data_IF_063240962350
#
_entry.id   IF_063240962350
#
_cell.length_a   1.000
_cell.length_b   1.000
_cell.length_c   1.000
_cell.angle_alpha   90.00
_cell.angle_beta   90.00
_cell.angle_gamma   90.00
#
_symmetry.space_group_name_H-M   'P 1'
#
loop_
_entity.id
_entity.type
_entity.pdbx_description
1 polymer ?
#
# COMPACT_ATOMS: atom_id res chain seq x y z
N UNK A 1 32.49 -9.97 4.11
CA UNK A 1 31.61 -9.24 4.03
C UNK A 1 30.92 -9.30 5.06
N UNK A 2 31.14 -8.42 6.13
CA UNK A 2 30.37 -8.11 7.59
C UNK A 2 28.91 -7.32 7.19
N UNK A 3 28.01 -8.43 7.57
CA UNK A 3 26.61 -8.25 7.65
C UNK A 3 26.18 -7.32 8.67
N UNK A 4 26.26 -6.18 9.15
CA UNK A 4 25.44 -4.95 10.04
C UNK A 4 23.84 -5.61 9.85
N UNK A 5 23.84 -6.58 10.77
CA UNK A 5 22.10 -6.55 10.52
C UNK A 5 21.75 -5.79 11.80
N UNK A 6 21.00 -4.64 11.76
CA UNK A 6 20.30 -4.08 12.32
C UNK A 6 18.44 -4.61 12.77
N UNK A 7 18.45 -4.92 13.98
CA UNK A 7 17.49 -5.83 14.44
C UNK A 7 16.32 -4.67 15.39
N UNK A 8 15.30 -4.65 13.84
CA UNK A 8 14.31 -3.59 13.75
C UNK A 8 13.26 -4.82 15.51
N UNK A 9 12.89 -4.71 16.66
CA UNK A 9 12.12 -5.30 17.06
C UNK A 9 10.56 -4.98 16.92
N UNK A 10 9.50 -5.72 16.23
CA UNK A 10 8.56 -5.59 16.55
C UNK A 10 7.67 -5.85 17.80
N UNK A 11 6.90 -4.68 18.17
CA UNK A 11 5.30 -5.30 18.96
C UNK A 11 4.28 -4.45 18.70
N UNK A 12 3.36 -4.89 17.97
CA UNK A 12 2.01 -4.08 18.54
C UNK A 12 1.32 -5.23 18.62
N UNK A 13 0.37 -5.13 19.43
CA UNK A 13 -0.82 -6.08 19.55
C UNK A 13 -1.38 -5.94 18.58
N UNK A 14 -2.44 -6.77 17.50
CA UNK A 14 -3.28 -6.21 16.89
C UNK A 14 -4.22 -5.30 17.05
N UNK A 15 -3.77 -4.16 16.14
CA UNK A 15 -5.00 -2.95 16.39
C UNK A 15 -6.57 -3.57 15.73
N UNK A 16 -7.08 -2.96 16.28
CA UNK A 16 -8.15 -3.99 15.80
C UNK A 16 -8.75 -2.54 14.30
N UNK A 17 -8.18 -1.81 14.12
CA UNK A 17 -8.68 -0.80 13.18
C UNK A 17 -7.98 -0.87 11.94
N UNK A 18 -6.33 -1.63 11.94
CA UNK A 18 -5.88 -2.05 11.12
C UNK A 18 -6.46 -3.50 10.80
N UNK A 19 -6.66 -4.66 12.01
CA UNK A 19 -7.32 -5.58 11.84
C UNK A 19 -8.88 -5.54 10.64
N UNK A 20 -9.27 -4.20 10.99
CA UNK A 20 -10.51 -4.34 9.68
C UNK A 20 -10.07 -3.88 8.58
N UNK A 21 -8.71 -3.29 7.98
CA UNK A 21 -8.29 -3.19 7.19
C UNK A 21 -7.68 -4.46 6.38
N UNK A 22 -7.42 -5.33 6.89
CA UNK A 22 -6.95 -6.83 6.29
C UNK A 22 -7.79 -7.54 6.19
N UNK A 23 -7.60 -8.13 5.05
CA UNK A 23 -8.36 -9.51 4.40
C UNK A 23 -7.56 -10.52 4.20
N UNK A 24 -8.19 -11.05 5.35
CA UNK A 24 -7.20 -12.73 5.68
C UNK A 24 -7.35 -13.79 4.26
N UNK A 25 -6.06 -14.26 3.93
CA UNK A 25 -6.50 -15.09 3.01
C UNK A 25 -6.21 -16.49 3.41
N UNK A 26 -5.90 -17.17 4.42
CA UNK A 26 -6.17 -18.48 4.81
C UNK A 26 -6.98 -19.29 4.74
N UNK A 27 -6.87 -20.69 4.53
CA UNK A 27 -7.64 -21.90 4.46
C UNK A 27 -8.89 -21.46 5.64
N UNK A 28 -10.08 -21.83 5.09
CA UNK A 28 -10.80 -21.93 6.08
C UNK A 28 -11.38 -20.34 6.91
N UNK A 29 -10.69 -19.44 6.65
CA UNK A 29 -10.67 -18.36 7.42
C UNK A 29 -12.70 -18.04 6.78
N UNK A 30 -13.42 -17.42 8.08
CA UNK A 30 -14.44 -17.11 7.45
C UNK A 30 -14.59 -15.85 6.64
N UNK A 31 -14.88 -15.44 6.04
CA UNK A 31 -15.33 -14.13 5.17
C UNK A 31 -15.92 -13.19 6.26
N UNK A 32 -15.38 -12.16 6.06
CA UNK A 32 -16.36 -10.65 6.79
C UNK A 32 -17.23 -10.84 6.54
N UNK A 33 -18.31 -10.22 7.28
CA UNK A 33 -19.96 -10.05 7.47
C UNK A 33 -20.03 -8.92 6.42
N UNK A 34 -20.65 -9.14 5.37
CA UNK A 34 -21.53 -8.47 4.64
C UNK A 34 -22.78 -7.64 5.01
N UNK A 35 -22.95 -5.94 4.40
CA UNK A 35 -24.26 -5.59 4.72
C UNK A 35 -25.34 -6.37 4.35
N UNK A 36 -26.76 -6.15 4.64
CA UNK A 36 -27.87 -6.65 4.26
C UNK A 36 -28.03 -6.55 3.32
N UNK A 37 -28.43 -7.13 2.48
CA UNK A 37 -29.05 -7.30 0.96
C UNK A 37 -28.15 -6.63 0.07
N UNK A 38 -27.11 -7.01 -0.06
CA UNK A 38 -26.29 -7.42 -1.23
C UNK A 38 -26.48 -8.90 -1.77
N UNK A 39 -26.43 -8.58 -3.09
CA UNK A 39 -26.74 -9.85 -4.02
C UNK A 39 -25.81 -11.33 -3.71
N UNK A 40 -24.49 -10.89 -3.58
CA UNK A 40 -23.48 -11.81 -3.41
C UNK A 40 -22.78 -11.51 -2.08
N UNK A 41 -22.76 -12.34 -1.28
CA UNK A 41 -21.21 -12.23 -0.45
C UNK A 41 -19.95 -12.67 -0.63
N UNK A 42 -18.92 -11.64 0.18
CA UNK A 42 -17.61 -12.00 -0.30
C UNK A 42 -17.38 -13.21 -0.70
N UNK A 43 -17.78 -14.40 0.08
CA UNK A 43 -17.41 -15.53 -0.39
C UNK A 43 -17.69 -15.94 -1.50
N UNK A 44 -19.22 -15.74 -2.18
CA UNK A 44 -19.68 -16.47 -3.48
C UNK A 44 -18.70 -15.41 -4.63
N UNK A 45 -18.15 -14.19 -4.21
CA UNK A 45 -17.38 -13.78 -5.19
C UNK A 45 -15.99 -14.48 -5.54
N UNK A 46 -15.57 -14.77 -3.91
CA UNK A 46 -13.87 -15.11 -3.96
C UNK A 46 -14.08 -16.73 -4.30
N UNK A 47 -15.16 -17.29 -4.11
CA UNK A 47 -14.87 -18.71 -4.74
C UNK A 47 -15.47 -18.24 -6.07
N UNK A 48 -16.11 -17.84 -6.93
CA UNK A 48 -15.97 -17.55 -8.60
C UNK A 48 -15.04 -17.30 -8.87
N UNK A 49 -14.35 -16.61 -8.01
CA UNK A 49 -12.60 -16.35 -8.65
C UNK A 49 -11.60 -17.60 -8.61
N UNK A 50 -11.56 -18.16 -7.65
CA UNK A 50 -10.98 -19.37 -7.29
C UNK A 50 -11.44 -20.24 -8.28
N UNK A 51 -12.46 -20.66 -8.49
CA UNK A 51 -13.03 -21.55 -9.16
C UNK A 51 -13.11 -21.37 -10.96
N UNK A 52 -13.28 -20.16 -11.60
CA UNK A 52 -13.88 -19.62 -12.74
C UNK A 52 -12.92 -18.73 -13.03
N UNK A 53 -11.59 -18.60 -12.84
CA UNK A 53 -10.93 -17.76 -13.70
C UNK A 53 -9.52 -19.10 -13.62
N UNK A 54 -8.78 -18.62 -14.64
CA UNK A 54 -7.55 -19.17 -15.12
C UNK A 54 -6.43 -19.61 -13.68
N UNK A 55 -6.54 -18.14 -13.57
CA UNK A 55 -5.26 -18.47 -12.28
C UNK A 55 -5.59 -17.88 -11.09
N UNK A 56 -7.29 -18.25 -10.63
CA UNK A 56 -7.75 -17.70 -9.74
C UNK A 56 -7.43 -18.75 -8.36
N UNK A 57 -6.44 -20.12 -8.66
CA UNK A 57 -6.14 -21.11 -7.56
C UNK A 57 -4.59 -20.27 -6.72
N UNK A 58 -3.77 -19.16 -8.12
CA UNK A 58 -3.20 -18.49 -7.06
C UNK A 58 -3.94 -17.46 -5.63
N UNK A 59 -4.77 -17.07 -5.86
CA UNK A 59 -5.23 -16.45 -4.67
C UNK A 59 -5.49 -17.02 -3.17
N UNK A 60 -5.03 -18.64 -3.29
CA UNK A 60 -5.12 -19.29 -2.19
C UNK A 60 -3.54 -20.19 -2.20
N UNK A 61 -2.83 -19.92 -3.29
CA UNK A 61 -1.74 -21.36 -3.67
C UNK A 61 -0.71 -20.19 -3.89
N UNK A 62 -0.56 -18.68 -3.94
CA UNK A 62 0.30 -18.32 -4.52
C UNK A 62 1.78 -18.19 -3.96
N UNK A 63 2.69 -18.02 -4.54
CA UNK A 63 3.92 -18.33 -3.64
C UNK A 63 4.44 -16.98 -2.72
N UNK A 64 3.57 -15.84 -2.71
CA UNK A 64 3.50 -14.76 -2.09
C UNK A 64 2.94 -15.16 -0.45
N UNK A 65 1.52 -15.48 -0.42
CA UNK A 65 0.79 -16.43 0.82
C UNK A 65 1.59 -17.26 1.16
N UNK A 66 2.07 -18.56 0.52
CA UNK A 66 2.92 -19.14 1.04
C UNK A 66 3.62 -18.88 2.04
N UNK A 67 4.73 -17.91 1.10
CA UNK A 67 6.15 -17.06 2.11
C UNK A 67 5.25 -17.17 3.04
N UNK A 68 4.69 -15.82 3.21
CA UNK A 68 3.96 -15.06 4.60
C UNK A 68 3.78 -16.21 5.44
N UNK A 69 2.90 -17.47 5.20
CA UNK A 69 2.07 -18.42 6.19
C UNK A 69 3.36 -19.64 6.59
N UNK A 70 4.68 -19.65 5.86
CA UNK A 70 5.72 -20.41 5.88
C UNK A 70 6.42 -20.39 7.23
N UNK A 71 6.24 -19.39 7.92
CA UNK A 71 7.21 -19.05 9.27
C UNK A 71 8.78 -19.05 9.23
N UNK A 72 9.13 -19.12 7.93
CA UNK A 72 10.60 -18.86 7.10
C UNK A 72 10.90 -17.46 7.10
N UNK A 73 12.38 -17.33 6.84
CA UNK A 73 12.66 -15.96 6.55
C UNK A 73 12.18 -15.56 5.33
N UNK A 74 11.82 -14.20 5.08
CA UNK A 74 11.36 -13.43 4.45
C UNK A 74 12.07 -12.10 3.83
N UNK A 75 12.52 -12.55 2.56
CA UNK A 75 13.51 -11.64 1.45
C UNK A 75 12.86 -10.42 0.56
N UNK A 76 12.78 -8.64 1.02
CA UNK A 76 12.38 -8.34 0.41
C UNK A 76 13.22 -7.13 -0.30
N UNK A 77 13.33 -7.34 -1.43
CA UNK A 77 14.00 -6.04 -2.65
C UNK A 77 13.15 -5.00 -2.59
N UNK A 78 13.48 -3.95 -1.93
CA UNK A 78 13.54 -2.57 -2.05
C UNK A 78 14.49 -1.85 -3.01
N UNK A 79 14.27 -0.99 -4.43
CA UNK A 79 15.30 -0.53 -5.58
C UNK A 79 14.86 0.77 -4.62
N UNK A 80 15.70 1.77 -4.73
CA UNK A 80 16.41 3.25 -4.27
C UNK A 80 17.39 3.98 -4.48
N UNK A 81 17.23 5.30 -5.18
CA UNK A 81 18.40 6.12 -5.61
C UNK A 81 19.21 6.51 -4.59
N UNK A 82 18.54 6.18 -2.66
CA UNK A 82 19.33 6.82 -1.62
C UNK A 82 19.83 5.94 -1.10
N UNK A 83 20.49 4.71 -1.95
CA UNK A 83 20.80 4.09 -0.68
C UNK A 83 22.51 4.11 -0.15
N UNK A 84 23.11 4.89 -0.39
CA UNK A 84 24.40 6.08 0.10
C UNK A 84 23.73 6.73 1.13
N UNK A 85 22.26 7.30 1.03
CA UNK A 85 22.16 7.77 2.01
C UNK A 85 21.77 7.07 3.37
N UNK A 86 20.61 6.03 3.03
CA UNK A 86 20.21 5.14 3.95
C UNK A 86 21.86 4.21 4.66
N UNK A 87 22.89 4.03 3.78
CA UNK A 87 24.11 3.66 4.67
C UNK A 87 24.60 4.67 5.94
N UNK A 88 24.57 5.71 5.42
CA UNK A 88 25.24 6.84 6.32
C UNK A 88 24.20 7.42 7.29
N UNK A 89 22.81 7.04 6.94
CA UNK A 89 22.17 7.55 8.25
C UNK A 89 21.27 6.76 8.88
N UNK A 90 21.62 5.34 8.40
CA UNK A 90 20.74 3.77 8.66
C UNK A 90 19.78 4.26 9.05
N UNK A 91 18.87 5.03 7.84
CA UNK A 91 17.08 5.20 7.92
C UNK A 91 16.68 5.28 7.03
N UNK A 92 15.55 4.49 7.04
CA UNK A 92 14.57 4.64 5.51
C UNK A 92 13.40 5.04 5.94
N UNK A 93 13.31 6.23 4.71
CA UNK A 93 12.00 6.83 4.48
C UNK A 93 10.61 6.33 4.06
N UNK A 94 9.64 6.19 4.32
CA UNK A 94 8.63 5.83 3.48
C UNK A 94 8.10 6.21 2.64
N UNK A 95 7.80 5.56 1.41
CA UNK A 95 7.09 5.64 0.11
C UNK A 95 6.61 7.07 0.08
N UNK A 96 6.84 8.10 -0.43
CA UNK A 96 5.48 9.03 -0.76
C UNK A 96 4.62 8.99 -1.66
N UNK A 97 3.51 9.41 -1.59
CA UNK A 97 2.06 8.75 -2.15
C UNK A 97 1.43 7.62 -2.36
N UNK A 98 1.96 7.14 -0.92
CA UNK A 98 1.62 6.03 -0.08
C UNK A 98 -0.13 5.92 0.80
N UNK A 99 -1.67 5.56 0.04
CA UNK A 99 -2.43 5.55 1.28
C UNK A 99 -2.14 5.60 2.48
N UNK A 100 -0.75 4.64 3.11
CA UNK A 100 -0.62 5.01 4.76
C UNK A 100 1.13 4.85 4.15
N UNK A 101 2.26 5.37 5.59
CA UNK A 101 3.16 4.94 5.59
C UNK A 101 3.78 3.52 5.56
N UNK A 102 4.38 3.80 4.02
CA UNK A 102 4.64 2.32 3.97
C UNK A 102 6.20 1.95 3.02
N UNK A 103 6.67 0.90 3.04
CA UNK A 103 7.98 0.18 2.04
C UNK A 103 7.62 -0.36 1.09
N UNK A 104 8.04 0.60 -0.14
CA UNK A 104 7.54 -0.56 -1.26
C UNK A 104 8.64 -1.34 -1.67
N UNK A 105 8.34 -2.98 -1.27
CA UNK A 105 9.24 -3.96 -1.58
C UNK A 105 8.48 -5.07 -2.36
N UNK A 106 9.54 -5.74 -3.82
CA UNK A 106 8.92 -7.10 -4.11
C UNK A 106 9.43 -8.19 -3.40
N UNK A 107 8.40 -9.37 -3.61
CA UNK A 107 9.00 -10.93 -2.72
C UNK A 107 10.68 -11.20 -3.80
N UNK A 108 11.75 -11.71 -2.87
CA UNK A 108 12.22 -12.23 -3.33
C UNK A 108 12.35 -13.83 -2.74
N UNK A 109 12.26 -14.42 -3.48
CA UNK A 109 12.11 -16.28 -3.45
C UNK A 109 13.00 -17.36 -3.68
N UNK A 110 13.43 -17.34 -2.65
CA UNK A 110 14.99 -18.71 -3.14
C UNK A 110 14.93 -19.29 -4.02
N UNK A 111 15.99 -19.37 -4.62
CA UNK A 111 16.20 -20.57 -5.67
C UNK A 111 17.54 -21.03 -5.45
N UNK A 112 17.56 -22.04 -6.97
CA UNK A 112 18.94 -22.59 -6.92
C UNK A 112 19.96 -21.82 -6.89
N UNK A 113 20.11 -20.52 -7.53
CA UNK A 113 20.60 -19.63 -7.93
C UNK A 113 20.96 -18.50 -7.23
N UNK A 114 20.63 -18.55 -5.68
CA UNK A 114 20.26 -17.50 -4.88
C UNK A 114 18.70 -16.46 -4.54
N UNK A 115 18.96 -15.65 -4.01
CA UNK A 115 17.42 -15.19 -4.28
C UNK A 115 16.40 -14.50 -5.65
N UNK A 116 16.00 -15.06 -6.05
CA UNK A 116 15.06 -14.12 -7.37
C UNK A 116 14.15 -13.59 -6.94
N UNK A 117 14.03 -12.48 -7.88
CA UNK A 117 12.94 -11.65 -7.60
C UNK A 117 11.16 -11.94 -7.92
N UNK A 118 9.93 -11.55 -7.42
CA UNK A 118 9.21 -11.85 -8.28
C UNK A 118 9.27 -10.95 -9.64
N UNK A 119 7.94 -11.45 -10.59
CA UNK A 119 8.03 -10.96 -11.67
C UNK A 119 8.16 -9.28 -11.72
N UNK A 120 7.83 -8.45 -11.01
CA UNK A 120 7.73 -6.99 -10.45
C UNK A 120 9.15 -6.50 -10.27
N UNK A 121 10.01 -7.00 -9.70
CA UNK A 121 10.72 -7.02 -9.31
C UNK A 121 12.19 -7.26 -10.32
N UNK A 122 12.13 -8.51 -11.01
CA UNK A 122 12.51 -8.40 -12.22
C UNK A 122 12.17 -7.57 -13.13
N UNK A 123 11.17 -7.03 -13.55
CA UNK A 123 11.01 -5.67 -14.29
C UNK A 123 11.55 -4.34 -14.28
N UNK A 124 11.62 -4.07 -12.80
CA UNK A 124 12.07 -3.15 -11.88
C UNK A 124 13.78 -3.27 -12.18
N UNK A 125 13.80 -4.15 -11.73
CA UNK A 125 15.62 -4.41 -12.31
C UNK A 125 15.98 -3.88 -13.67
N UNK A 126 15.36 -4.59 -14.53
CA UNK A 126 15.55 -4.49 -15.71
C UNK A 126 15.28 -3.18 -16.53
N UNK A 127 14.34 -2.26 -16.46
CA UNK A 127 13.87 -1.42 -16.36
C UNK A 127 14.28 0.26 -16.09
N UNK A 128 14.58 0.40 -14.83
CA UNK A 128 14.67 1.49 -13.73
C UNK A 128 16.25 2.02 -14.06
N UNK A 129 16.37 3.08 -14.18
CA UNK A 129 17.73 3.45 -14.49
C UNK A 129 18.23 3.63 -12.95
N UNK A 130 17.53 3.21 -11.73
CA UNK A 130 18.65 2.87 -10.19
C UNK A 130 17.78 1.64 -10.15
N UNK A 131 19.03 1.32 -10.46
CA UNK A 131 18.76 -0.66 -10.74
C UNK A 131 19.27 -0.88 -8.41
N UNK A 132 20.10 -0.15 -8.06
CA UNK A 132 20.21 -0.18 -6.24
C UNK A 132 19.62 -0.96 -5.53
N UNK A 133 19.72 -1.84 -5.17
CA UNK A 133 18.72 -3.02 -4.36
C UNK A 133 18.86 -3.01 -3.20
N UNK A 134 18.08 -2.75 -2.17
CA UNK A 134 18.55 -3.42 -0.37
C UNK A 134 17.59 -3.98 -0.62
N UNK A 135 18.12 -5.18 0.52
CA UNK A 135 17.51 -6.31 0.84
C UNK A 135 17.28 -6.57 2.21
N UNK A 136 15.67 -6.64 2.28
CA UNK A 136 15.68 -7.07 3.91
C UNK A 136 15.46 -8.33 3.82
N UNK A 137 15.73 -8.76 5.06
CA UNK A 137 15.31 -10.23 5.65
C UNK A 137 14.23 -9.89 7.33
N UNK A 138 13.34 -10.31 7.15
CA UNK A 138 12.51 -10.30 8.02
C UNK A 138 11.74 -11.31 8.54
N UNK A 139 12.37 -12.11 9.72
CA UNK A 139 12.55 -13.40 10.32
C UNK A 139 10.97 -13.45 11.43
N UNK A 140 10.08 -14.11 10.95
CA UNK A 140 8.92 -14.10 11.86
C UNK A 140 9.15 -15.28 12.86
N UNK A 141 8.31 -14.60 14.13
CA UNK A 141 8.85 -15.42 15.06
C UNK A 141 7.90 -17.07 14.95
N UNK A 142 7.23 -16.82 13.91
CA UNK A 142 6.42 -18.62 13.21
C UNK A 142 5.69 -18.27 12.06
N UNK A 143 4.85 -18.94 11.92
CA UNK A 143 3.78 -18.82 10.62
C UNK A 143 2.90 -17.61 11.12
N UNK A 144 2.80 -16.72 10.11
CA UNK A 144 1.25 -16.03 10.35
C UNK A 144 0.39 -16.04 9.33
N UNK A 145 -0.65 -15.71 9.66
CA UNK A 145 -1.81 -15.43 8.99
C UNK A 145 -1.46 -14.89 7.22
N UNK A 146 -1.97 -15.90 6.23
CA UNK A 146 -1.74 -14.76 5.20
C UNK A 146 -2.64 -13.70 4.52
N UNK A 147 -2.39 -12.74 5.32
CA UNK A 147 -3.17 -11.40 5.49
C UNK A 147 -2.62 -10.44 4.16
N UNK A 148 -3.26 -10.11 3.27
CA UNK A 148 -3.07 -8.92 2.86
C UNK A 148 -4.22 -7.30 3.21
N UNK A 149 -3.32 -6.07 2.94
CA UNK A 149 -4.21 -4.74 3.06
C UNK A 149 -5.45 -4.76 1.98
N UNK A 150 -6.28 -4.46 2.79
CA UNK A 150 -7.78 -3.91 1.40
C UNK A 150 -7.96 -2.71 1.59
N UNK A 151 -7.42 -1.95 0.68
CA UNK A 151 -7.07 -0.39 0.79
C UNK A 151 -8.35 -0.07 0.70
N UNK A 152 -9.63 -0.20 0.30
CA UNK A 152 -10.72 0.10 0.18
C UNK A 152 -11.44 0.60 1.54
N UNK A 153 -10.60 -0.25 2.46
CA UNK A 153 -10.87 -0.36 4.11
C UNK A 153 -10.12 0.82 5.19
N UNK A 154 -8.83 1.47 3.92
CA UNK A 154 -8.48 2.30 5.22
C UNK A 154 -9.08 3.48 5.31
N UNK A 155 -10.14 3.67 5.20
CA UNK A 155 -10.93 5.12 5.34
C UNK A 155 -10.88 5.10 7.51
N UNK A 156 -11.12 3.72 8.07
CA UNK A 156 -11.09 4.23 9.53
C UNK A 156 -9.31 4.33 9.77
N UNK A 157 -9.07 3.84 9.24
CA UNK A 157 -7.13 4.52 9.57
C UNK A 157 -6.59 5.59 9.14
N UNK A 158 -7.70 6.28 8.41
CA UNK A 158 -7.45 7.93 7.71
C UNK A 158 -8.00 8.69 8.87
N UNK A 159 -9.28 8.39 8.98
CA UNK A 159 -10.18 9.14 9.63
C UNK A 159 -9.25 9.10 11.60
N UNK A 160 -8.95 7.58 11.93
CA UNK A 160 -8.40 7.83 12.97
C UNK A 160 -6.96 8.85 13.69
N UNK A 161 -5.93 8.90 12.15
CA UNK A 161 -5.14 9.44 11.89
C UNK A 161 -5.33 11.17 11.58
N UNK A 162 -6.16 11.53 10.89
CA UNK A 162 -6.91 13.04 11.07
C UNK A 162 -7.27 13.23 12.21
N UNK A 163 -7.48 12.32 12.82
CA UNK A 163 -8.36 12.83 14.49
C UNK A 163 -7.43 13.17 15.50
N UNK A 164 -6.30 11.87 15.64
CA UNK A 164 -5.31 11.79 16.31
C UNK A 164 -4.23 13.45 15.80
N UNK A 165 -4.04 13.62 14.69
CA UNK A 165 -3.19 14.48 14.33
C UNK A 165 -4.37 15.99 14.19
N UNK A 166 -5.11 16.10 13.91
CA UNK A 166 -6.18 17.23 13.72
C UNK A 166 -5.70 18.78 14.56
N UNK A 167 -5.04 18.48 15.79
CA UNK A 167 -4.69 19.91 16.49
C UNK A 167 -2.87 19.98 15.72
N UNK A 168 -2.46 19.55 14.68
CA UNK A 168 -1.62 20.40 13.86
C UNK A 168 -2.07 21.50 13.21
N UNK A 169 -3.74 21.32 12.63
CA UNK A 169 -3.91 21.66 11.80
C UNK A 169 -4.38 23.26 12.65
N UNK A 170 -4.23 24.21 11.91
CA UNK A 170 -5.23 25.47 11.77
C UNK A 170 -6.93 25.86 12.07
N UNK A 171 -7.49 26.36 12.32
CA UNK A 171 -8.76 26.03 12.33
C UNK A 171 -9.32 26.28 10.90
N UNK A 172 -8.56 26.97 10.20
CA UNK A 172 -9.23 27.28 8.87
C UNK A 172 -8.62 26.35 7.81
N UNK A 173 -7.59 25.35 8.07
CA UNK A 173 -7.11 24.33 7.31
C UNK A 173 -8.05 23.12 7.66
N UNK A 174 -8.39 22.84 8.80
CA UNK A 174 -9.50 22.21 9.92
C UNK A 174 -10.73 21.82 8.77
N UNK A 175 -11.04 23.32 8.77
CA UNK A 175 -12.93 23.37 8.38
C UNK A 175 -12.45 23.14 7.36
N UNK A 176 -11.53 23.58 6.30
CA UNK A 176 -11.67 23.54 4.61
C UNK A 176 -11.60 22.16 4.21
N UNK A 177 -10.60 21.16 4.76
CA UNK A 177 -10.83 19.75 4.77
C UNK A 177 -11.90 19.01 5.11
N UNK A 178 -12.56 19.49 6.11
CA UNK A 178 -13.94 18.73 6.55
C UNK A 178 -15.13 19.19 5.28
N UNK A 179 -14.96 20.32 4.99
CA UNK A 179 -16.12 20.95 3.97
C UNK A 179 -15.48 20.00 2.93
N UNK A 180 -14.36 20.18 2.14
CA UNK A 180 -13.85 19.23 1.18
C UNK A 180 -14.62 18.01 1.17
N UNK A 181 -13.95 17.49 1.77
CA UNK A 181 -14.58 15.95 2.52
C UNK A 181 -15.78 16.09 1.71
N UNK A 182 -17.08 16.32 2.38
CA UNK A 182 -18.27 16.51 2.59
C UNK A 182 -18.43 16.49 0.66
N UNK A 183 -18.05 17.82 0.51
CA UNK A 183 -18.20 17.92 -0.54
C UNK A 183 -18.05 17.08 -1.38
N UNK A 184 -17.16 16.62 -1.58
CA UNK A 184 -17.08 15.39 -2.53
C UNK A 184 -17.45 14.24 -2.76
N UNK A 185 -18.32 13.89 -1.44
CA UNK A 185 -19.35 12.65 -1.07
C UNK A 185 -20.31 13.10 -2.04
N UNK A 186 -21.06 14.80 -1.44
CA UNK A 186 -22.04 14.88 -2.59
C UNK A 186 -21.89 14.76 -3.97
N UNK A 187 -20.78 15.59 -4.26
CA UNK A 187 -20.24 15.44 -5.82
C UNK A 187 -20.28 13.99 -6.53
N UNK A 188 -20.41 12.82 -5.84
CA UNK A 188 -20.16 11.59 -5.76
C UNK A 188 -21.57 10.91 -5.51
N UNK A 189 -23.21 11.55 -4.95
CA UNK A 189 -23.52 10.88 -5.06
C UNK A 189 -24.35 9.94 -6.01
N UNK A 190 -24.75 10.05 -6.90
CA UNK A 190 -25.41 9.54 -7.78
C UNK A 190 -24.28 8.52 -8.14
N UNK A 191 -23.22 8.35 -8.30
CA UNK A 191 -22.36 6.68 -8.49
C UNK A 191 -22.53 6.00 -7.22
N UNK A 192 -22.12 7.13 -6.26
CA UNK A 192 -22.32 5.87 -4.98
C UNK A 192 -23.76 4.98 -4.87
N UNK A 193 -24.81 5.87 -4.97
CA UNK A 193 -26.09 5.44 -5.03
C UNK A 193 -26.15 4.31 -6.61
N UNK A 194 -25.55 4.53 -7.61
CA UNK A 194 -25.64 3.41 -8.74
C UNK A 194 -25.29 2.58 -8.35
N UNK A 195 -23.87 2.57 -7.71
CA UNK A 195 -22.86 1.51 -7.35
C UNK A 195 -23.52 0.28 -5.96
N UNK A 196 -24.24 1.12 -4.99
CA UNK A 196 -25.18 0.09 -4.20
C UNK A 196 -26.01 -0.08 -4.87
N UNK A 197 -27.49 0.64 -5.85
CA UNK A 197 -28.12 -0.27 -6.64
C UNK A 197 -27.84 -1.68 -7.04
N UNK A 198 -26.77 -1.42 -7.93
CA UNK A 198 -26.09 -2.70 -8.46
C UNK A 198 -25.38 -3.62 -7.58
N UNK A 199 -25.28 -3.29 -6.10
CA UNK A 199 -24.40 -4.50 -5.19
C UNK A 199 -25.95 -4.76 -4.69
N UNK A 200 -27.21 -4.24 -4.72
CA UNK A 200 -28.38 -5.13 -4.16
C UNK A 200 -29.10 -5.83 -5.73
N UNK A 201 -28.47 -5.70 -6.73
CA UNK A 201 -28.97 -6.62 -7.40
C UNK A 201 -30.09 -5.65 -8.41
N UNK A 202 -30.01 -4.52 -9.12
CA UNK A 202 -29.92 -3.64 -9.99
C UNK A 202 -29.52 -4.01 -11.15
N UNK A 203 -30.14 -4.18 -12.31
CA UNK A 203 -29.92 -4.40 -13.38
C UNK A 203 -29.43 -3.44 -14.30
N UNK A 204 -27.95 -2.62 -14.50
CA UNK A 204 -27.78 -1.22 -14.44
C UNK A 204 -27.03 -1.68 -15.57
N UNK A 205 -27.24 -1.57 -16.71
CA UNK A 205 -26.16 -1.59 -18.14
C UNK A 205 -24.59 -1.52 -17.91
N UNK A 206 -23.59 -2.16 -18.32
CA UNK A 206 -22.32 -1.77 -17.97
C UNK A 206 -21.66 -0.58 -18.41
N UNK A 207 -21.93 -0.19 -19.63
CA UNK A 207 -21.70 1.20 -20.27
C UNK A 207 -21.96 2.20 -19.65
N UNK A 208 -23.19 2.32 -18.29
CA UNK A 208 -23.83 3.26 -17.79
C UNK A 208 -22.61 3.58 -16.52
N UNK A 209 -22.65 2.26 -15.72
CA UNK A 209 -21.65 2.24 -14.80
C UNK A 209 -19.99 3.16 -15.15
N UNK A 210 -19.69 2.62 -16.06
CA UNK A 210 -18.37 3.29 -16.75
C UNK A 210 -18.44 4.58 -16.97
N UNK A 211 -19.17 4.84 -17.55
CA UNK A 211 -19.19 6.37 -18.13
C UNK A 211 -19.71 6.83 -16.45
N UNK A 212 -20.69 6.96 -15.74
CA UNK A 212 -20.60 7.74 -14.25
C UNK A 212 -19.67 7.76 -13.96
N UNK A 213 -18.69 6.23 -13.65
CA UNK A 213 -17.72 6.42 -12.62
C UNK A 213 -16.49 7.21 -13.72
N UNK A 214 -16.25 7.61 -14.38
CA UNK A 214 -15.34 8.14 -15.33
C UNK A 214 -15.70 9.76 -15.13
N UNK A 215 -16.90 10.26 -14.98
CA UNK A 215 -17.34 11.23 -15.09
C UNK A 215 -17.19 11.97 -13.78
N UNK A 216 -17.08 11.42 -12.91
CA UNK A 216 -16.97 11.72 -11.23
C UNK A 216 -15.46 11.53 -11.28
N UNK A 217 -14.75 10.87 -11.53
CA UNK A 217 -13.29 10.89 -11.40
C UNK A 217 -12.26 11.89 -11.43
N UNK A 218 -12.36 12.82 -12.42
CA UNK A 218 -12.23 14.31 -12.29
C UNK A 218 -12.02 15.04 -10.50
N UNK A 219 -13.30 15.17 -10.22
CA UNK A 219 -13.85 15.04 -8.71
C UNK A 219 -13.63 14.82 -7.76
N UNK A 220 -13.26 13.29 -7.99
CA UNK A 220 -13.35 12.42 -6.59
C UNK A 220 -11.92 11.18 -7.25
N UNK A 221 -10.80 11.84 -7.39
CA UNK A 221 -9.64 10.82 -8.11
C UNK A 221 -9.52 9.67 -7.26
N UNK A 222 -9.91 9.35 -5.88
CA UNK A 222 -9.66 7.73 -5.31
C UNK A 222 -10.46 7.25 -6.39
N UNK A 223 -11.83 7.33 -6.55
CA UNK A 223 -12.26 6.44 -7.20
C UNK A 223 -11.90 5.81 -8.76
N UNK A 224 -11.26 6.30 -9.11
CA UNK A 224 -10.27 6.33 -10.38
C UNK A 224 -9.47 4.70 -10.00
N UNK A 225 -9.16 5.08 -8.89
CA UNK A 225 -7.97 3.51 -8.10
C UNK A 225 -9.20 2.10 -8.22
N UNK A 226 -10.34 2.60 -7.78
CA UNK A 226 -11.31 1.26 -7.78
C UNK A 226 -11.38 0.72 -9.08
N UNK A 227 -11.29 1.28 -10.41
CA UNK A 227 -11.43 1.22 -11.35
C UNK A 227 -10.02 0.35 -12.03
N UNK A 228 -8.85 1.03 -11.89
CA UNK A 228 -7.74 0.54 -11.96
C UNK A 228 -7.84 -0.83 -11.46
N UNK A 229 -8.13 -1.08 -10.00
CA UNK A 229 -7.85 -2.00 -9.64
C UNK A 229 -8.38 -3.24 -10.06
N UNK A 230 -9.56 -3.28 -9.91
CA UNK A 230 -10.81 -3.85 -10.78
C UNK A 230 -9.73 -4.43 -12.12
N UNK A 231 -9.68 -4.25 -13.23
CA UNK A 231 -8.86 -4.21 -14.24
C UNK A 231 -7.77 -5.04 -13.87
N UNK A 232 -6.60 -4.44 -13.19
CA UNK A 232 -5.48 -5.41 -12.69
C UNK A 232 -6.07 -6.69 -12.14
N UNK A 233 -6.86 -6.30 -11.27
CA UNK A 233 -7.67 -7.85 -10.46
C UNK A 233 -7.76 -9.08 -11.64
N UNK A 234 -8.72 -8.07 -12.84
CA UNK A 234 -8.81 -9.48 -13.86
C UNK A 234 -7.85 -9.46 -15.06
N UNK A 235 -7.00 -8.88 -15.40
CA UNK A 235 -6.01 -8.93 -16.03
C UNK A 235 -4.94 -10.30 -15.63
N UNK A 236 -4.51 -9.88 -14.24
CA UNK A 236 -4.30 -10.66 -13.67
C UNK A 236 -4.62 -12.36 -13.38
N UNK A 237 -6.11 -12.60 -13.06
CA UNK A 237 -6.78 -13.67 -13.20
C UNK A 237 -7.16 -14.30 -14.45
N UNK A 238 -7.33 -13.59 -15.69
CA UNK A 238 -8.44 -14.04 -16.47
C UNK A 238 -7.23 -14.13 -17.72
N UNK A 239 -5.84 -13.41 -17.73
CA UNK A 239 -4.77 -13.62 -18.63
C UNK A 239 -4.46 -15.11 -19.02
N UNK A 240 -4.48 -15.83 -20.20
CA UNK A 240 -3.48 -16.88 -20.47
C UNK A 240 -2.48 -16.86 -20.97
N UNK A 241 -1.80 -16.06 -21.57
CA UNK A 241 -0.65 -15.71 -22.39
C UNK A 241 0.67 -16.33 -21.88
N UNK A 242 1.42 -16.54 -22.93
CA UNK A 242 2.45 -17.11 -22.30
C UNK A 242 3.31 -17.04 -21.51
N UNK A 243 3.85 -15.45 -21.19
CA UNK A 243 4.11 -14.77 -20.18
C UNK A 243 3.54 -14.82 -18.55
N UNK A 244 1.94 -14.81 -18.70
CA UNK A 244 1.19 -15.05 -17.75
C UNK A 244 1.35 -16.58 -17.36
N UNK A 245 1.28 -17.50 -18.04
CA UNK A 245 1.49 -19.00 -17.84
C UNK A 245 3.10 -19.10 -17.04
N UNK A 246 4.55 -18.24 -17.74
CA UNK A 246 5.33 -18.53 -16.96
C UNK A 246 4.64 -18.14 -15.56
N UNK A 247 4.89 -17.02 -15.29
CA UNK A 247 4.52 -16.55 -13.80
C UNK A 247 3.75 -17.53 -13.17
N UNK A 248 2.39 -18.21 -13.71
CA UNK A 248 1.78 -19.02 -12.89
C UNK A 248 2.46 -19.96 -12.61
N UNK A 249 2.67 -20.87 -13.07
CA UNK A 249 4.17 -21.65 -12.92
C UNK A 249 5.37 -21.13 -11.76
N UNK A 250 5.78 -19.81 -11.47
CA UNK A 250 6.46 -19.63 -10.59
C UNK A 250 5.89 -19.20 -9.43
N UNK A 251 4.24 -19.72 -9.16
CA UNK A 251 3.27 -19.23 -8.39
C UNK A 251 2.55 -18.00 -7.94
N UNK A 252 3.23 -17.12 -9.11
CA UNK A 252 2.78 -15.97 -9.42
C UNK A 252 2.04 -15.26 -10.39
N UNK A 253 1.09 -14.11 -9.84
CA UNK A 253 0.63 -13.61 -10.48
C UNK A 253 1.03 -12.57 -11.25
N UNK A 254 0.62 -12.39 -12.72
CA UNK A 254 1.63 -11.42 -13.48
C UNK A 254 0.65 -10.18 -13.73
N UNK A 255 1.98 -9.64 -12.39
CA UNK A 255 1.62 -8.16 -12.42
C UNK A 255 2.06 -6.77 -13.14
N UNK A 256 2.91 -7.51 -14.27
CA UNK A 256 3.28 -6.44 -15.76
C UNK A 256 2.28 -6.10 -16.75
N UNK A 257 0.86 -6.81 -16.04
CA UNK A 257 -0.30 -6.49 -16.94
C UNK A 257 -0.84 -5.62 -17.20
N UNK A 258 -1.30 -5.01 -15.32
CA UNK A 258 -1.17 -3.79 -14.79
C UNK A 258 -0.91 -2.65 -15.21
N UNK A 259 0.71 -2.77 -15.22
CA UNK A 259 1.82 -1.81 -15.42
C UNK A 259 2.07 -1.07 -17.17
N UNK A 260 1.57 -2.40 -17.55
CA UNK A 260 1.73 -2.32 -19.28
C UNK A 260 0.38 -1.85 -19.43
N UNK A 261 -0.72 -1.52 -19.02
CA UNK A 261 -1.62 -1.03 -18.98
C UNK A 261 -2.06 0.54 -18.96
N UNK A 262 -1.16 0.94 -17.24
CA UNK A 262 -0.92 2.40 -17.09
C UNK A 262 -0.35 3.05 -17.95
N UNK A 263 0.67 2.16 -18.32
CA UNK A 263 2.04 2.88 -19.40
C UNK A 263 1.18 3.48 -20.71
N UNK A 264 0.12 1.90 -21.15
CA UNK A 264 -0.64 2.47 -22.52
C UNK A 264 -1.79 3.35 -22.24
N UNK A 265 -2.44 3.77 -20.89
CA UNK A 265 -3.73 4.38 -20.96
C UNK A 265 -2.80 5.77 -20.68
N UNK A 266 -1.95 6.11 -20.31
CA UNK A 266 -1.07 7.66 -19.98
C UNK A 266 0.17 7.76 -20.57
N UNK A 267 0.10 8.81 -21.39
CA UNK A 267 1.60 9.12 -22.25
C UNK A 267 2.57 9.54 -21.39
N UNK A 268 2.25 9.81 -20.29
CA UNK A 268 2.76 10.54 -19.12
C UNK A 268 3.35 9.95 -18.08
N UNK A 269 2.74 8.28 -18.14
CA UNK A 269 2.79 7.84 -17.09
C UNK A 269 4.23 7.35 -16.63
N UNK A 270 5.56 7.27 -17.23
CA UNK A 270 6.76 6.97 -17.26
C UNK A 270 7.08 8.10 -16.71
N UNK A 271 6.47 9.51 -16.57
CA UNK A 271 7.24 10.65 -16.10
C UNK A 271 6.87 10.64 -14.56
N UNK A 272 5.84 10.05 -14.34
CA UNK A 272 5.19 9.86 -12.58
C UNK A 272 5.96 8.76 -12.26
N UNK A 273 6.19 8.02 -12.60
CA UNK A 273 7.13 6.79 -12.19
C UNK A 273 8.71 6.91 -11.87
N UNK A 274 9.10 7.62 -12.95
CA UNK A 274 10.28 8.01 -12.61
C UNK A 274 10.62 9.31 -11.56
N UNK A 275 9.64 10.10 -12.04
CA UNK A 275 9.28 11.42 -10.78
C UNK A 275 9.46 11.11 -9.09
N UNK A 276 9.46 9.72 -8.98
CA UNK A 276 9.62 9.68 -7.81
C UNK A 276 11.01 9.78 -7.30
N UNK A 277 12.12 9.73 -8.47
CA UNK A 277 13.25 9.76 -8.71
C UNK A 277 14.22 11.11 -8.72
N UNK A 278 12.96 11.90 -9.54
CA UNK A 278 14.02 13.42 -10.14
C UNK A 278 12.83 14.35 -9.88
N UNK A 279 13.88 15.28 -8.98
CA UNK A 279 14.04 17.20 -9.05
C UNK A 279 15.42 17.45 -8.79
N UNK A 280 16.21 16.74 -9.40
CA UNK A 280 17.84 17.95 -9.21
C UNK A 280 17.85 18.01 -10.96
N UNK A 281 17.22 19.29 -11.67
CA UNK A 281 17.65 19.78 -12.37
C UNK A 281 19.36 19.69 -12.66
N UNK A 282 19.52 19.57 -13.78
CA UNK A 282 21.13 19.52 -14.40
C UNK A 282 21.63 20.89 -13.98
N UNK A 283 22.54 21.12 -12.89
CA UNK A 283 23.83 22.12 -13.27
C UNK A 283 24.56 21.66 -14.56
N UNK A 284 24.19 22.54 -15.88
CA UNK A 284 24.79 23.15 -16.61
C UNK A 284 24.32 24.40 -17.48
N UNK A 285 24.89 25.28 -16.66
CA UNK A 285 25.17 26.60 -17.53
C UNK A 285 25.87 27.76 -16.37
N UNK A 286 27.28 27.46 -16.97
CA UNK A 286 28.12 28.14 -16.05
C UNK A 286 27.94 29.81 -16.03
N UNK A 287 27.27 30.37 -14.77
CA UNK A 287 26.99 31.44 -14.61
C UNK A 287 26.73 31.68 -13.02
N UNK A 288 28.03 32.61 -12.30
CA UNK A 288 27.86 32.58 -10.77
C UNK A 288 26.58 33.53 -10.38
N UNK A 289 25.86 33.03 -9.52
CA UNK A 289 24.53 33.70 -9.01
C UNK A 289 24.94 33.91 -7.75
N UNK A 290 24.73 34.97 -7.17
CA UNK A 290 24.82 36.13 -5.80
C UNK A 290 23.67 35.27 -5.16
N UNK A 291 23.49 35.28 -3.86
CA UNK A 291 22.78 34.28 -2.90
C UNK A 291 21.37 35.53 -2.69
N UNK A 292 20.08 35.95 -3.53
CA UNK A 292 18.92 36.13 -2.83
C UNK A 292 17.55 35.37 -3.78
N UNK A 293 17.18 34.66 -2.60
CA UNK A 293 16.04 34.25 -2.40
C UNK A 293 15.78 33.45 -1.22
N UNK A 294 14.81 33.75 -0.41
CA UNK A 294 14.82 32.93 1.27
C UNK A 294 13.76 32.24 0.91
N UNK A 295 13.88 31.30 1.11
CA UNK A 295 12.84 29.97 1.86
C UNK A 295 12.83 30.24 3.27
N UNK A 296 11.43 30.88 3.82
CA UNK A 296 10.76 30.89 5.12
C UNK A 296 11.65 29.94 6.22
N UNK A 297 12.41 30.19 7.03
CA UNK A 297 12.74 29.75 8.16
C UNK A 297 11.83 29.49 9.39
N UNK A 298 11.29 28.10 8.86
CA UNK A 298 10.04 27.70 10.40
C UNK A 298 9.91 26.73 9.87
N UNK A 299 10.60 25.09 9.71
CA UNK A 299 10.26 23.96 10.77
C UNK A 299 11.85 23.50 10.73
N UNK A 300 12.81 23.77 11.49
CA UNK A 300 13.91 23.23 11.75
C UNK A 300 14.16 22.93 13.36
N UNK A 301 13.92 21.45 13.58
CA UNK A 301 13.58 20.96 15.27
C UNK A 301 12.01 20.40 15.47
N UNK A 302 12.71 18.66 14.95
CA UNK A 302 11.83 17.83 15.65
C UNK A 302 12.62 16.51 15.32
N UNK A 303 13.72 16.24 15.06
CA UNK A 303 14.49 14.82 15.27
C UNK A 303 14.31 14.77 17.07
N UNK A 304 14.20 13.44 17.09
CA UNK A 304 14.54 13.03 18.09
C UNK A 304 12.69 13.05 19.54
N UNK A 305 12.11 11.83 19.03
CA UNK A 305 12.29 10.85 20.77
C UNK A 305 10.90 9.46 20.26
N UNK A 306 11.09 8.93 19.65
CA UNK A 306 10.11 7.66 19.50
C UNK A 306 10.58 6.48 19.82
N UNK A 307 10.91 6.10 21.22
CA UNK A 307 11.37 4.89 21.53
C UNK A 307 11.14 5.07 23.25
N UNK A 308 9.90 4.49 23.14
CA UNK A 308 9.17 3.61 24.96
C UNK A 308 9.87 4.63 26.51
N UNK A 309 8.55 5.15 26.89
CA UNK A 309 8.22 5.06 28.01
C UNK A 309 6.80 5.14 28.73
N UNK A 310 6.22 4.06 28.62
CA UNK A 310 5.13 3.77 29.85
C UNK A 310 5.42 3.98 30.82
N UNK A 311 5.09 4.87 32.07
CA UNK A 311 5.01 4.92 33.23
C UNK A 311 3.89 4.11 33.83
N UNK A 312 4.36 3.39 34.54
CA UNK A 312 3.86 2.61 35.53
C UNK A 312 3.22 3.26 37.27
N UNK A 313 2.00 3.15 37.28
CA UNK A 313 1.51 4.22 38.39
C UNK A 313 2.63 3.97 39.65
N UNK A 314 3.75 4.94 40.66
CA UNK A 314 4.42 4.39 41.77
C UNK A 314 3.05 4.74 42.84
N UNK A 315 3.36 3.22 43.67
CA UNK A 315 2.55 3.27 44.83
C UNK A 315 2.56 4.16 45.79
N UNK A 316 1.73 4.45 46.71
CA UNK A 316 1.44 5.17 48.04
C UNK A 316 1.90 4.23 48.67
N UNK A 317 3.73 4.62 49.52
CA UNK A 317 3.58 4.22 50.71
C UNK A 317 3.84 4.98 52.06
N UNK A 318 3.32 4.49 52.66
CA UNK A 318 2.69 5.46 53.98
C UNK A 318 3.87 6.21 55.18
N UNK A 319 3.95 7.10 55.66
CA UNK A 319 4.37 7.36 56.93
C UNK A 319 3.16 8.56 57.66
N UNK A 320 3.42 8.25 58.56
CA UNK A 320 2.10 8.81 59.95
C UNK A 320 3.36 9.59 60.70
N UNK A 321 2.86 10.68 61.05
CA UNK A 321 3.45 10.45 62.67
C UNK A 321 2.34 11.01 64.02
N UNK A 322 2.45 10.88 65.05
CA UNK A 322 2.42 10.82 65.80
C UNK A 322 1.38 12.15 66.67
N UNK A 323 0.14 12.48 67.10
CA UNK A 323 -0.43 12.25 68.09
C UNK A 323 -1.38 12.30 68.42
#
# INVERSE_FOLDING_TARGET
MDHDVSILAAPVAADPLWEHAHTDYSRGHQPRPVPRGLTADDSQWRSYLLQHTPNGWLLGAGSQLETLASGQPIYLMHTTAYLEAIRASSQIYQAPGCMVGALYCVLLTPGPSGLRPHNLGSWLLANKSHRNALVFEVAPGGPVPAKGIDYLRLGNVHLATYQDHRAFLTPAEDNQLRSSAVQRIRQADSVLDMLLAVACGADTPPDRVLNQLASVVPMVPFLGYLYFEVISEYLMLHSTGPRTRACAEAGEMNTLLSKDLAFAAVDTMGELFDSAGQKGRSEDDGRPMHPQSRIPRRCRGQALHLLGARRAPQGVGSAHPAR
#
